data_IF_906246501840
#
_entry.id   IF_906246501840
#
_cell.length_a   1.000
_cell.length_b   1.000
_cell.length_c   1.000
_cell.angle_alpha   90.00
_cell.angle_beta   90.00
_cell.angle_gamma   90.00
#
_symmetry.space_group_name_H-M   'P 1'
#
loop_
_entity.id
_entity.type
_entity.pdbx_description
1 polymer ?
#
# COMPACT_ATOMS: atom_id res chain seq x y z
N UNK A 1 -5.30 7.21 7.05
CA UNK A 1 -5.65 7.24 5.88
C UNK A 1 -5.36 8.80 4.64
N UNK A 2 -5.92 9.74 5.13
CA UNK A 2 -6.21 11.03 3.95
C UNK A 2 -3.78 11.51 3.94
N UNK A 3 -3.54 11.79 5.19
CA UNK A 3 -2.02 12.28 5.13
C UNK A 3 -1.00 10.90 4.81
N UNK A 4 -1.82 10.02 4.26
CA UNK A 4 -0.66 9.00 3.64
C UNK A 4 -0.55 9.09 2.21
N UNK A 5 -1.59 9.53 1.56
CA UNK A 5 -2.04 10.02 -0.22
C UNK A 5 -1.24 11.53 -0.27
N UNK A 6 -1.79 12.43 0.37
CA UNK A 6 -1.13 13.82 0.19
C UNK A 6 0.49 13.80 0.32
N UNK A 7 1.16 13.08 1.05
CA UNK A 7 2.61 12.66 1.24
C UNK A 7 3.14 11.88 -0.39
N UNK A 8 1.97 11.00 -0.87
CA UNK A 8 2.44 9.90 -1.86
C UNK A 8 2.24 11.04 -3.13
N UNK A 9 1.13 11.97 -3.22
CA UNK A 9 1.36 12.78 -4.49
C UNK A 9 2.49 13.65 -4.29
N UNK A 10 2.74 14.23 -3.26
CA UNK A 10 4.28 14.99 -2.86
C UNK A 10 5.33 14.07 -3.77
N UNK A 11 5.50 12.84 -3.17
CA UNK A 11 6.63 12.08 -3.63
C UNK A 11 6.38 11.80 -5.87
N UNK A 12 5.12 11.40 -6.19
CA UNK A 12 4.76 11.39 -7.28
C UNK A 12 5.24 12.33 -8.25
N UNK A 13 4.94 13.88 -7.53
CA UNK A 13 4.99 15.20 -7.85
C UNK A 13 6.56 15.02 -8.19
N UNK A 14 7.40 14.75 -7.08
CA UNK A 14 8.82 15.01 -7.57
C UNK A 14 9.40 14.06 -8.06
N UNK A 15 9.13 12.46 -8.70
CA UNK A 15 9.14 11.54 -9.29
C UNK A 15 8.84 12.19 -10.84
N UNK A 16 8.03 12.93 -11.25
CA UNK A 16 7.42 13.74 -12.60
C UNK A 16 8.57 14.57 -13.00
N UNK A 17 9.08 15.64 -11.78
CA UNK A 17 9.89 16.45 -11.87
C UNK A 17 11.60 15.79 -11.95
N UNK A 18 11.54 14.63 -11.72
CA UNK A 18 13.11 13.58 -12.01
C UNK A 18 13.82 14.05 -11.02
N UNK A 19 13.38 14.21 -9.65
CA UNK A 19 14.14 14.69 -8.72
C UNK A 19 14.73 13.16 -7.62
N UNK A 20 15.51 12.84 -7.24
CA UNK A 20 16.32 11.92 -6.84
C UNK A 20 16.19 11.53 -5.51
N UNK A 21 16.22 10.65 -5.07
CA UNK A 21 15.40 10.37 -3.56
C UNK A 21 16.85 11.15 -2.64
N UNK A 22 17.37 11.31 -2.89
CA UNK A 22 18.28 12.43 -1.80
C UNK A 22 17.82 13.28 -1.66
N UNK A 23 17.75 14.06 -2.91
CA UNK A 23 16.58 15.23 -2.94
C UNK A 23 15.35 15.43 -2.12
N UNK A 24 14.68 14.03 -2.38
CA UNK A 24 12.97 13.89 -2.31
C UNK A 24 12.73 13.81 -0.83
N UNK A 25 13.47 13.05 -0.29
CA UNK A 25 13.87 12.91 1.29
C UNK A 25 13.76 14.01 2.00
N UNK A 26 14.57 15.12 2.00
CA UNK A 26 14.59 16.28 2.97
C UNK A 26 13.68 16.99 2.62
N UNK A 27 12.97 17.18 1.46
CA UNK A 27 12.04 18.06 1.45
C UNK A 27 11.17 17.44 1.44
N UNK A 28 10.21 16.42 1.78
CA UNK A 28 9.25 15.89 2.55
C UNK A 28 9.54 16.00 3.92
N UNK A 29 10.18 15.41 4.31
CA UNK A 29 10.80 15.78 5.93
C UNK A 29 10.35 17.28 6.19
N UNK A 30 11.43 18.06 5.78
CA UNK A 30 10.67 19.71 6.02
C UNK A 30 9.43 20.25 5.79
N UNK A 31 8.29 19.27 4.90
CA UNK A 31 7.00 20.17 4.76
C UNK A 31 6.63 19.14 6.07
N UNK A 32 6.58 17.83 6.04
CA UNK A 32 5.62 17.10 6.58
C UNK A 32 6.25 16.81 8.41
N UNK A 33 7.32 16.74 8.47
CA UNK A 33 7.99 16.76 9.58
C UNK A 33 7.97 15.51 10.60
N UNK A 34 7.48 15.59 11.77
CA UNK A 34 7.13 14.36 12.31
C UNK A 34 6.43 13.44 11.88
N UNK A 35 5.42 13.39 10.49
CA UNK A 35 4.37 12.72 10.34
C UNK A 35 4.55 12.48 8.97
N UNK A 36 6.17 12.88 8.43
CA UNK A 36 6.69 12.26 7.00
C UNK A 36 6.99 10.93 7.04
N UNK A 37 6.50 10.34 5.89
CA UNK A 37 6.83 9.32 5.85
C UNK A 37 8.41 8.61 6.12
N UNK A 38 8.68 7.30 6.70
CA UNK A 38 9.95 6.80 6.44
C UNK A 38 10.87 6.81 5.04
N UNK A 39 11.86 7.23 5.05
CA UNK A 39 13.19 7.50 4.21
C UNK A 39 12.44 5.71 3.21
N UNK A 40 13.16 4.15 4.03
CA UNK A 40 12.23 3.10 3.16
C UNK A 40 10.97 3.26 2.47
N UNK A 41 9.54 3.74 2.98
CA UNK A 41 8.56 4.01 2.33
C UNK A 41 8.85 5.25 1.31
N UNK A 42 9.42 6.35 1.31
CA UNK A 42 9.42 7.44 0.47
C UNK A 42 10.18 6.45 -1.17
N UNK A 43 11.27 6.21 -0.53
CA UNK A 43 12.11 5.14 -1.57
C UNK A 43 10.99 4.19 -2.62
N UNK A 44 10.39 3.16 -2.05
CA UNK A 44 9.64 2.42 -2.45
C UNK A 44 8.47 2.97 -3.22
N UNK A 45 7.93 3.73 -3.00
CA UNK A 45 6.90 4.97 -3.83
C UNK A 45 7.34 5.39 -4.98
N UNK A 46 8.98 6.36 -4.70
CA UNK A 46 9.33 6.85 -5.75
C UNK A 46 9.91 5.52 -7.01
N UNK A 47 10.39 4.47 -6.50
CA UNK A 47 10.57 3.40 -7.71
C UNK A 47 9.68 2.63 -7.89
N UNK A 48 8.16 3.05 -7.31
CA UNK A 48 6.73 2.55 -7.60
C UNK A 48 6.38 3.45 -9.05
N UNK A 49 6.48 4.63 -8.50
CA UNK A 49 5.62 5.93 -9.37
C UNK A 49 6.72 6.25 -10.43
N UNK A 50 7.53 5.52 -10.70
CA UNK A 50 8.00 5.84 -12.16
C UNK A 50 7.24 5.26 -13.27
N UNK A 51 6.36 3.90 -12.76
CA UNK A 51 5.96 3.33 -14.19
C UNK A 51 4.17 3.43 -13.66
N UNK A 52 3.71 3.35 -12.39
CA UNK A 52 2.68 3.92 -11.69
C UNK A 52 1.58 5.00 -12.49
N UNK A 53 0.44 5.17 -12.79
CA UNK A 53 -0.03 6.36 -12.43
C UNK A 53 -1.26 6.20 -11.37
N UNK A 54 -1.80 5.45 -10.82
CA UNK A 54 -2.14 5.74 -9.61
C UNK A 54 -1.36 5.87 -8.10
N UNK A 55 -2.19 6.21 -7.28
CA UNK A 55 -1.38 6.64 -5.77
C UNK A 55 -1.64 6.14 -4.87
N UNK A 56 -3.25 5.51 -5.02
CA UNK A 56 -3.69 4.60 -4.47
C UNK A 56 -3.15 3.72 -3.92
N UNK A 57 -3.13 2.92 -3.02
CA UNK A 57 -2.56 1.46 -2.62
C UNK A 57 -3.04 0.36 -3.65
N UNK A 58 -2.86 -0.28 -4.01
CA UNK A 58 -2.94 -1.74 -4.85
C UNK A 58 -3.94 -2.71 -3.78
N UNK A 59 -5.59 -3.35 -4.49
CA UNK A 59 -6.15 -4.25 -3.53
C UNK A 59 -5.27 -5.41 -3.67
N UNK A 60 -5.08 -5.15 -1.92
CA UNK A 60 -4.31 -6.33 -1.28
C UNK A 60 -4.94 -7.37 -1.43
N UNK A 61 -4.75 -8.38 -2.46
CA UNK A 61 -5.25 -9.53 -2.35
C UNK A 61 -5.30 -9.82 -0.68
N UNK A 62 -6.48 -10.08 -0.13
CA UNK A 62 -6.33 -10.57 1.19
C UNK A 62 -5.74 -12.01 1.75
N UNK A 63 -5.73 -12.30 2.64
CA UNK A 63 -5.73 -13.85 3.31
C UNK A 63 -6.55 -14.48 2.53
N UNK A 64 -6.60 -15.28 1.36
CA UNK A 64 -7.99 -15.92 0.80
C UNK A 64 -8.42 -16.93 2.25
N UNK A 65 -10.06 -16.75 2.59
CA UNK A 65 -10.39 -17.44 3.49
C UNK A 65 -11.36 -18.71 2.80
N UNK A 66 -10.18 -19.68 2.82
CA UNK A 66 -10.68 -21.16 1.80
C UNK A 66 -11.13 -22.01 3.36
N UNK A 67 -11.79 -21.67 3.91
CA UNK A 67 -12.67 -22.15 5.37
C UNK A 67 -13.76 -23.18 5.29
N UNK A 68 -14.24 -22.84 4.47
CA UNK A 68 -15.94 -23.63 4.54
C UNK A 68 -16.41 -23.78 2.81
N UNK A 69 -15.87 -24.15 1.96
CA UNK A 69 -16.68 -24.95 0.60
C UNK A 69 -17.09 -26.04 1.48
N UNK A 70 -18.23 -26.33 0.71
CA UNK A 70 -19.13 -27.59 1.23
C UNK A 70 -18.00 -28.59 0.82
N UNK A 71 -17.41 -28.90 -0.36
CA UNK A 71 -16.42 -29.53 -0.34
C UNK A 71 -15.24 -30.17 0.38
N UNK A 72 -14.86 -29.22 0.87
CA UNK A 72 -13.81 -29.09 2.16
C UNK A 72 -14.15 -29.57 3.51
N UNK A 73 -15.61 -29.36 3.39
CA UNK A 73 -15.89 -29.48 5.08
C UNK A 73 -16.64 -31.11 5.24
N UNK A 74 -17.33 -31.12 4.01
CA UNK A 74 -17.44 -32.75 3.41
C UNK A 74 -15.96 -33.87 3.57
N UNK A 75 -15.18 -33.27 3.26
CA UNK A 75 -14.00 -34.19 3.20
C UNK A 75 -13.01 -34.52 4.41
N UNK A 76 -13.44 -33.34 5.30
CA UNK A 76 -13.04 -33.37 6.39
C UNK A 76 -13.55 -34.19 7.46
N UNK A 77 -15.04 -34.36 6.96
CA UNK A 77 -16.10 -35.36 8.23
C UNK A 77 -16.57 -34.06 9.18
N UNK A 78 -16.24 -32.85 8.91
CA UNK A 78 -17.14 -31.93 10.11
C UNK A 78 -18.42 -31.95 9.26
N UNK A 79 -19.46 -31.25 9.85
CA UNK A 79 -20.68 -31.13 9.68
C UNK A 79 -20.99 -29.19 9.58
N UNK A 80 -21.15 -28.74 8.48
CA UNK A 80 -21.63 -27.46 7.76
C UNK A 80 -22.12 -26.67 8.59
N UNK A 81 -21.35 -25.76 9.48
CA UNK A 81 -22.21 -24.93 10.38
C UNK A 81 -23.41 -23.99 9.76
N UNK A 82 -24.36 -24.29 9.96
CA UNK A 82 -25.40 -23.83 9.32
C UNK A 82 -25.67 -21.96 9.83
N UNK A 83 -25.33 -21.05 9.41
CA UNK A 83 -25.34 -19.67 9.55
C UNK A 83 -26.67 -19.19 10.07
N UNK A 84 -26.99 -18.99 11.13
CA UNK A 84 -27.84 -18.34 11.95
C UNK A 84 -28.12 -16.62 11.66
#
# INVERSE_FOLDING_TARGET
>A
MQRSLEQRMAIKFCVKLERSAAETIPMLKKVFGVDCLSDRHIFRWQKAGKNREDINDENRAGRPSTSSSDDNVKRLGMQPILEF
#
